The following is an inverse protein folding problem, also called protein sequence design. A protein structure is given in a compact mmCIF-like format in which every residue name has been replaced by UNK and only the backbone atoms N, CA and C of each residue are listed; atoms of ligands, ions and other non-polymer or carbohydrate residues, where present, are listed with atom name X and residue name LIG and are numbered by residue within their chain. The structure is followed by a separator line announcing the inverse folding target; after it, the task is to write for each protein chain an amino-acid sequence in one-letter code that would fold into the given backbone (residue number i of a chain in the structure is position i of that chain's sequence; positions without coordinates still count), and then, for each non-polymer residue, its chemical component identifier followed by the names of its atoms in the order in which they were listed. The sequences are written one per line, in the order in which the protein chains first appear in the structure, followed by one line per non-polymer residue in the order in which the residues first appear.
data_IF_782540478053
#
_entry.id   IF_782540478053
#
_cell.length_a   1.000
_cell.length_b   1.000
_cell.length_c   1.000
_cell.angle_alpha   90.00
_cell.angle_beta   90.00
_cell.angle_gamma   90.00
#
_symmetry.space_group_name_H-M   'P 1'
#
loop_
_entity.id
_entity.type
_entity.pdbx_description
1 polymer ?
#
# COMPACT_ATOMS: atom_id res chain seq x y z
N UNK A 1 13.92 40.65 1.02
CA UNK A 1 12.77 40.26 1.27
C UNK A 1 11.65 40.36 0.32
N UNK A 2 11.35 39.44 0.06
CA UNK A 2 10.51 39.67 -1.48
C UNK A 2 8.77 39.69 -0.62
N UNK A 3 8.37 40.61 -1.28
CA UNK A 3 6.55 41.30 -0.80
C UNK A 3 6.18 39.84 -0.16
N UNK A 4 5.18 40.60 0.90
CA UNK A 4 4.28 39.59 1.12
C UNK A 4 3.39 39.29 0.06
N UNK A 5 2.87 40.10 -0.41
CA UNK A 5 1.60 39.87 -1.40
C UNK A 5 2.69 39.17 -2.64
N UNK A 6 4.05 38.98 -2.86
CA UNK A 6 4.42 38.32 -4.26
C UNK A 6 4.93 36.90 -4.04
N UNK A 7 4.89 36.77 -2.83
CA UNK A 7 4.57 35.02 -2.00
C UNK A 7 3.63 34.38 -1.83
N UNK A 8 1.86 35.21 -1.50
CA UNK A 8 0.98 35.00 -1.91
C UNK A 8 0.42 34.42 -2.84
N UNK A 9 1.07 35.49 -4.10
CA UNK A 9 0.65 35.51 -5.36
C UNK A 9 1.65 34.27 -5.98
N UNK A 10 2.38 34.06 -5.38
CA UNK A 10 3.04 33.01 -5.82
C UNK A 10 2.61 31.56 -5.68
N UNK A 11 2.28 31.33 -4.07
CA UNK A 11 1.41 30.51 -3.43
C UNK A 11 0.17 30.07 -4.35
N UNK A 12 -0.67 31.03 -4.43
CA UNK A 12 -2.20 31.08 -5.22
C UNK A 12 -1.48 29.99 -6.58
N UNK A 13 -0.21 31.06 -7.35
CA UNK A 13 -0.42 30.49 -8.55
C UNK A 13 0.06 28.73 -8.55
N UNK A 14 1.16 28.73 -7.98
CA UNK A 14 1.61 27.27 -7.89
C UNK A 14 0.56 26.30 -7.63
N UNK A 15 -0.69 26.63 -6.45
CA UNK A 15 -1.54 25.83 -6.14
C UNK A 15 -3.11 26.55 -5.92
N UNK A 16 -3.58 27.01 -7.29
CA UNK A 16 -4.47 27.83 -7.04
C UNK A 16 -5.78 27.51 -5.95
N UNK A 17 -6.66 26.10 -5.80
CA UNK A 17 -6.61 25.13 -4.30
C UNK A 17 -6.49 26.35 -2.96
N UNK A 18 -5.64 27.16 -2.95
CA UNK A 18 -4.99 27.59 -1.59
C UNK A 18 -5.59 28.99 -1.52
N UNK A 19 -6.16 29.77 -2.34
CA UNK A 19 -6.66 31.04 -2.38
C UNK A 19 -8.27 30.58 -1.50
N UNK A 20 -8.47 29.74 -1.52
CA UNK A 20 -9.75 29.32 -0.29
C UNK A 20 -9.25 29.17 0.65
N UNK A 21 -7.89 28.46 1.15
CA UNK A 21 -6.96 28.80 2.61
C UNK A 21 -7.20 30.17 3.01
N UNK A 22 -5.98 31.39 2.18
CA UNK A 22 -5.70 32.39 1.88
C UNK A 22 -7.35 33.32 2.28
N UNK A 23 -8.50 33.16 1.44
CA UNK A 23 -9.15 33.83 2.28
C UNK A 23 -10.25 33.36 3.51
N UNK A 24 -10.15 32.50 4.04
CA UNK A 24 -10.14 32.15 5.78
C UNK A 24 -10.00 32.51 6.59
N UNK A 25 -8.22 32.46 6.30
CA UNK A 25 -7.14 32.66 7.01
C UNK A 25 -7.48 34.56 7.01
N UNK A 26 -7.64 35.14 5.93
CA UNK A 26 -7.56 36.20 6.05
C UNK A 26 -9.05 36.53 6.73
N UNK A 27 -10.11 35.96 6.58
CA UNK A 27 -11.72 36.29 7.37
C UNK A 27 -11.17 35.98 9.27
N UNK A 28 -10.24 34.93 9.43
CA UNK A 28 -10.20 34.90 10.69
C UNK A 28 -9.54 35.69 12.11
N UNK A 29 -8.22 35.89 10.91
CA UNK A 29 -7.18 37.11 11.10
C UNK A 29 -8.30 38.52 11.73
N UNK A 30 -9.11 39.04 10.75
CA UNK A 30 -9.86 39.81 10.68
C UNK A 30 -10.90 39.94 12.07
N UNK A 31 -10.97 39.00 12.30
CA UNK A 31 -12.25 38.50 13.26
C UNK A 31 -11.67 38.27 14.71
N UNK A 32 -10.48 37.50 14.53
CA UNK A 32 -9.30 37.55 15.55
C UNK A 32 -8.44 38.45 15.30
N UNK A 33 -7.62 38.73 16.15
CA UNK A 33 -6.45 39.44 16.39
C UNK A 33 -5.00 38.30 16.58
N UNK A 34 -5.11 37.19 17.27
CA UNK A 34 -4.57 35.93 17.53
C UNK A 34 -5.26 35.08 17.40
N UNK A 35 -4.96 33.81 16.34
CA UNK A 35 -5.40 32.55 16.17
C UNK A 35 -4.76 31.21 16.20
N UNK A 36 -5.32 30.30 16.70
CA UNK A 36 -4.16 29.15 16.15
C UNK A 36 -4.18 28.13 15.23
N UNK A 37 -3.49 27.18 15.13
CA UNK A 37 -3.89 26.63 14.15
C UNK A 37 -5.40 25.32 14.03
N UNK A 38 -6.13 25.18 15.04
CA UNK A 38 -7.38 24.52 14.55
C UNK A 38 -8.70 25.51 14.68
N UNK A 39 -8.31 26.41 14.37
CA UNK A 39 -8.93 27.82 13.71
C UNK A 39 -9.04 27.82 11.91
N UNK A 40 -7.98 27.53 11.45
CA UNK A 40 -8.48 27.13 10.12
C UNK A 40 -7.97 26.06 9.56
N UNK A 41 -8.57 25.88 7.86
CA UNK A 41 -8.53 24.27 7.64
C UNK A 41 -7.34 24.36 6.72
N UNK A 42 -6.48 24.65 7.30
CA UNK A 42 -5.08 24.30 6.58
C UNK A 42 -4.07 23.07 6.87
N UNK A 43 -3.94 22.53 6.13
CA UNK A 43 -2.78 21.11 6.23
C UNK A 43 -1.34 21.80 6.97
N UNK A 44 -0.64 20.70 7.89
CA UNK A 44 0.22 21.25 8.22
C UNK A 44 1.47 21.52 8.05
N UNK A 45 1.55 20.91 6.31
CA UNK A 45 2.74 21.26 5.38
C UNK A 45 2.76 22.59 5.01
N UNK A 46 1.43 23.03 4.46
CA UNK A 46 1.12 24.37 3.71
C UNK A 46 1.31 25.81 5.26
N UNK A 47 1.03 25.39 6.55
CA UNK A 47 0.76 26.10 7.10
C UNK A 47 2.52 26.44 7.62
N UNK A 48 3.32 25.15 7.60
CA UNK A 48 5.08 25.10 7.91
C UNK A 48 5.25 26.25 6.99
N UNK A 49 4.70 26.24 5.96
CA UNK A 49 5.29 26.69 4.69
C UNK A 49 5.02 28.51 4.53
N UNK A 50 3.73 28.56 5.64
CA UNK A 50 3.72 30.46 5.48
C UNK A 50 4.38 30.79 6.55
N UNK A 51 4.35 30.02 7.63
CA UNK A 51 5.65 30.62 8.31
C UNK A 51 6.96 30.71 8.26
N UNK A 52 7.20 29.45 7.39
CA UNK A 52 8.89 29.67 7.16
C UNK A 52 8.69 31.00 5.97
N UNK A 53 7.80 31.31 4.88
CA UNK A 53 7.78 33.12 4.28
C UNK A 53 7.41 33.93 4.84
N UNK A 54 7.07 33.89 6.23
CA UNK A 54 6.95 35.32 7.11
C UNK A 54 5.49 35.60 6.22
N UNK A 55 4.88 34.94 5.96
CA UNK A 55 3.10 35.19 5.87
C UNK A 55 2.34 35.04 7.14
N UNK A 56 2.46 33.94 7.89
CA UNK A 56 2.03 34.06 9.43
C UNK A 56 3.39 34.31 10.15
N UNK A 57 2.88 35.04 11.38
CA UNK A 57 3.87 34.93 12.18
C UNK A 57 3.42 34.68 13.88
N UNK A 58 4.30 34.37 14.40
CA UNK A 58 4.03 33.66 15.44
C UNK A 58 4.11 34.87 17.01
N UNK A 59 2.98 34.69 17.57
CA UNK A 59 2.15 35.71 18.75
C UNK A 59 2.75 35.17 19.87
N UNK A 60 2.92 35.27 21.12
CA UNK A 60 2.99 35.18 22.20
C UNK A 60 1.90 34.07 22.82
N UNK A 61 0.90 34.56 22.24
CA UNK A 61 -0.49 33.19 22.64
C UNK A 61 -1.07 32.83 21.12
N UNK A 62 -0.58 32.79 20.25
CA UNK A 62 -1.06 32.08 18.79
C UNK A 62 -0.38 32.79 17.67
N UNK A 63 -1.29 32.84 16.65
CA UNK A 63 -0.53 33.61 15.26
C UNK A 63 -1.84 34.17 14.93
N UNK A 64 -0.61 35.09 13.99
CA UNK A 64 -1.05 36.28 13.27
C UNK A 64 -0.63 36.74 11.77
N UNK A 65 -1.32 36.90 11.12
CA UNK A 65 -0.75 37.49 9.37
C UNK A 65 0.28 38.47 9.94
N UNK A 66 1.31 38.61 9.08
CA UNK A 66 2.42 39.93 9.42
C UNK A 66 1.63 41.00 8.44
N UNK A 67 1.39 40.76 7.19
CA UNK A 67 0.81 41.85 6.41
C UNK A 67 -0.84 41.73 6.16
N UNK A 68 -1.82 41.48 6.76
CA UNK A 68 -3.40 41.38 6.27
C UNK A 68 -3.61 42.04 5.11
N UNK A 69 -2.92 43.38 4.91
CA UNK A 69 -3.98 44.46 3.98
C UNK A 69 -2.72 43.60 2.37
N UNK A 70 -1.58 43.07 2.23
CA UNK A 70 -1.14 42.17 1.67
C UNK A 70 -1.79 40.72 1.08
N UNK A 71 -2.06 40.52 2.12
CA UNK A 71 -2.59 39.12 1.28
C UNK A 71 -4.19 39.15 0.85
N UNK A 72 -4.93 40.38 1.66
CA UNK A 72 -6.09 40.86 0.74
C UNK A 72 -5.68 41.43 -0.49
N UNK A 73 -4.69 42.44 -0.55
CA UNK A 73 -4.66 42.68 -2.00
C UNK A 73 -3.81 41.65 -3.11
N UNK A 74 -3.53 40.78 -2.77
CA UNK A 74 -3.10 39.25 -3.45
C UNK A 74 -4.41 39.06 -3.90
N UNK A 75 -5.52 38.59 -2.94
CA UNK A 75 -7.15 38.10 -3.06
C UNK A 75 -7.40 38.58 -4.04
N UNK A 76 -7.77 40.10 -3.84
CA UNK A 76 -8.48 40.66 -5.08
C UNK A 76 -7.76 40.98 -6.58
N UNK A 77 -6.82 40.81 -6.29
CA UNK A 77 -6.01 40.79 -7.69
C UNK A 77 -6.56 39.84 -7.89
N UNK A 78 -6.70 38.58 -7.69
CA UNK A 78 -6.86 37.22 -8.62
C UNK A 78 -7.99 37.03 -8.86
N UNK A 79 -9.33 37.41 -8.20
CA UNK A 79 -10.66 37.82 -7.74
C UNK A 79 -10.57 38.63 -9.17
N UNK A 80 -10.09 39.69 -9.57
CA UNK A 80 -10.08 40.74 -10.74
C UNK A 80 -9.64 39.72 -12.12
N UNK A 81 -8.56 39.59 -11.77
CA UNK A 81 -8.29 38.33 -13.11
C UNK A 81 -9.16 37.39 -13.37
N UNK A 82 -9.58 36.46 -12.52
CA UNK A 82 -10.81 35.72 -12.71
C UNK A 82 -11.87 36.57 -13.05
N UNK A 83 -12.47 37.50 -12.99
CA UNK A 83 -13.30 38.43 -13.10
C UNK A 83 -13.24 38.84 -14.64
N UNK A 84 -12.11 39.10 -14.96
CA UNK A 84 -11.60 40.20 -16.30
C UNK A 84 -11.87 38.49 -17.30
N UNK A 85 -11.31 37.60 -16.87
CA UNK A 85 -11.14 35.80 -17.59
C UNK A 85 -12.26 35.81 -18.19
N UNK A 86 -13.40 36.18 -16.81
CA UNK A 86 -15.25 36.00 -17.06
C UNK A 86 -16.12 36.91 -17.82
N UNK A 87 -15.69 37.85 -17.89
CA UNK A 87 -16.38 39.19 -18.74
C UNK A 87 -16.23 38.88 -20.40
N UNK A 88 -14.38 38.43 -20.39
CA UNK A 88 -14.35 38.17 -22.07
C UNK A 88 -14.92 37.49 -22.37
N UNK A 89 -15.33 36.11 -21.63
CA UNK A 89 -16.02 35.09 -22.02
C UNK A 89 -17.59 35.26 -22.11
N UNK A 90 -18.30 36.64 -21.96
CA UNK A 90 -19.29 37.07 -21.87
C UNK A 90 -20.02 37.89 -22.74
N UNK A 91 -18.77 38.52 -23.63
CA UNK A 91 -18.48 40.01 -24.11
C UNK A 91 -18.71 39.04 -25.90
N UNK A 92 -18.56 37.70 -26.03
CA UNK A 92 -19.06 37.30 -27.29
C UNK A 92 -20.10 36.82 -27.67
N UNK A 93 -21.16 37.14 -27.02
CA UNK A 93 -22.76 37.66 -27.34
C UNK A 93 -23.72 38.38 -28.01
N UNK A 94 -23.08 39.43 -28.71
CA UNK A 94 -23.22 40.09 -30.09
C UNK A 94 -22.72 41.09 -30.68
N UNK A 95 -23.27 40.62 -31.94
CA UNK A 95 -23.18 41.27 -33.74
C UNK A 95 -21.95 41.89 -34.31
N UNK A 96 -21.80 41.26 -35.47
CA UNK A 96 -21.78 42.10 -36.90
C UNK A 96 -21.38 43.02 -36.62
N UNK A 97 -20.13 43.45 -36.69
CA UNK A 97 -19.69 43.84 -38.55
C UNK A 97 -18.05 44.19 -38.71
N UNK A 98 -17.42 43.52 -39.69
CA UNK A 98 -16.59 44.20 -40.40
C UNK A 98 -15.10 45.03 -39.86
N UNK A 99 -13.74 44.32 -40.06
CA UNK A 99 -12.59 44.79 -40.80
C UNK A 99 -11.72 45.71 -39.82
N UNK A 100 -10.54 45.58 -39.31
CA UNK A 100 -9.18 45.00 -39.76
C UNK A 100 -8.33 44.35 -38.66
N UNK A 101 -7.67 43.70 -39.95
CA UNK A 101 -6.04 43.37 -39.34
C UNK A 101 -5.39 43.52 -37.89
N UNK A 102 -4.50 42.74 -37.32
CA UNK A 102 -3.70 42.15 -37.16
C UNK A 102 -3.76 40.64 -36.22
N UNK A 103 -2.44 40.26 -36.40
CA UNK A 103 -1.24 39.00 -35.82
C UNK A 103 -1.85 38.93 -34.29
N UNK A 104 -2.53 37.67 -34.14
CA UNK A 104 -2.01 36.58 -32.77
C UNK A 104 -2.24 35.11 -33.06
N UNK A 105 -1.81 34.41 -33.83
CA UNK A 105 -1.99 32.96 -33.79
C UNK A 105 -1.10 32.26 -32.39
N UNK A 106 -0.63 32.91 -31.76
CA UNK A 106 0.38 32.71 -30.08
C UNK A 106 -0.55 32.29 -29.64
N UNK A 107 -1.65 33.05 -28.90
CA UNK A 107 -2.69 32.80 -27.51
C UNK A 107 -2.78 31.65 -27.89
N UNK A 108 -3.72 30.76 -28.71
CA UNK A 108 -4.52 29.41 -28.71
C UNK A 108 -3.32 28.44 -28.75
N UNK A 109 -2.00 28.77 -29.08
CA UNK A 109 -1.19 27.65 -28.73
C UNK A 109 -0.46 27.88 -27.56
N UNK A 110 -0.17 28.80 -26.97
CA UNK A 110 -0.20 29.13 -25.50
C UNK A 110 -0.70 28.09 -24.28
N UNK A 111 -2.11 28.54 -24.70
CA UNK A 111 -3.25 27.91 -23.51
C UNK A 111 -3.95 25.97 -23.89
N UNK A 112 -3.56 25.59 -24.81
CA UNK A 112 -3.62 24.45 -25.79
C UNK A 112 -2.40 23.96 -24.75
N UNK A 113 -1.00 24.86 -25.13
CA UNK A 113 0.47 23.99 -24.80
C UNK A 113 0.22 23.90 -22.78
N UNK A 114 -0.34 25.06 -22.69
CA UNK A 114 -0.07 25.25 -20.80
C UNK A 114 -0.90 23.92 -20.50
N UNK A 115 -2.24 24.02 -20.99
CA UNK A 115 -2.83 22.56 -20.88
C UNK A 115 -2.72 21.09 -20.79
N UNK A 116 -2.05 21.12 -21.91
CA UNK A 116 -1.25 19.72 -22.41
C UNK A 116 -0.23 19.97 -21.24
N UNK A 117 1.10 20.59 -20.49
CA UNK A 117 1.94 20.83 -19.78
C UNK A 117 1.17 20.27 -18.52
N UNK A 118 0.29 21.22 -17.98
CA UNK A 118 -0.23 20.62 -16.94
C UNK A 118 -0.99 18.94 -16.42
N UNK A 119 -1.42 19.56 -17.78
CA UNK A 119 -1.98 17.44 -17.68
C UNK A 119 -0.89 16.77 -17.60
N UNK A 120 -0.29 16.97 -18.65
CA UNK A 120 1.46 16.14 -18.79
C UNK A 120 2.10 15.85 -17.40
N UNK A 121 2.55 17.22 -16.93
CA UNK A 121 3.06 17.14 -15.33
C UNK A 121 2.10 16.22 -14.39
N UNK A 122 0.66 16.05 -14.52
CA UNK A 122 -0.02 15.90 -13.56
C UNK A 122 0.42 13.87 -13.71
N UNK A 123 -0.12 14.22 -14.91
CA UNK A 123 0.23 12.54 -15.56
C UNK A 123 1.83 11.98 -15.38
N UNK A 124 2.71 12.92 -15.71
CA UNK A 124 4.11 12.68 -15.20
C UNK A 124 4.18 11.95 -13.35
N UNK A 125 3.80 12.86 -12.91
CA UNK A 125 3.70 13.15 -11.65
C UNK A 125 3.32 11.32 -11.20
N UNK A 126 1.64 11.22 -11.49
CA UNK A 126 1.01 10.30 -10.98
C UNK A 126 2.35 9.23 -11.54
N UNK A 127 2.16 9.11 -12.57
CA UNK A 127 3.24 7.92 -13.17
C UNK A 127 4.54 7.71 -12.19
N UNK A 128 5.15 8.52 -11.79
CA UNK A 128 6.54 8.92 -11.36
C UNK A 128 6.51 8.66 -9.73
N UNK A 129 5.58 9.07 -8.96
CA UNK A 129 4.82 8.66 -7.88
C UNK A 129 4.14 7.42 -8.06
N UNK A 130 3.56 6.41 -8.99
CA UNK A 130 2.85 5.23 -9.10
C UNK A 130 4.25 4.43 -9.40
N UNK A 131 5.00 5.01 -10.09
CA UNK A 131 6.51 4.35 -10.16
C UNK A 131 7.61 3.82 -8.68
N UNK A 132 7.48 5.24 -8.35
CA UNK A 132 8.46 5.12 -7.48
C UNK A 132 7.83 4.42 -5.82
N UNK A 133 6.28 3.97 -6.26
CA UNK A 133 5.36 3.22 -5.45
C UNK A 133 5.82 1.74 -5.29
N UNK A 134 5.79 1.37 -6.97
CA UNK A 134 6.11 0.04 -7.15
C UNK A 134 7.23 -0.22 -7.49
N UNK A 135 8.54 0.92 -7.49
CA UNK A 135 10.07 0.39 -6.99
C UNK A 135 10.22 -0.01 -5.62
N UNK A 136 9.93 1.05 -4.92
CA UNK A 136 9.81 0.91 -3.05
C UNK A 136 9.20 -0.68 -2.90
N UNK A 137 8.25 -1.22 -3.21
CA UNK A 137 7.70 -2.21 -3.18
C UNK A 137 8.31 -3.89 -3.59
N UNK A 138 8.99 -3.80 -4.68
CA UNK A 138 9.67 -3.99 -5.74
C UNK A 138 11.08 -4.71 -5.26
N UNK A 139 11.55 -3.45 -4.63
CA UNK A 139 12.79 -3.16 -4.36
C UNK A 139 13.13 -4.16 -2.94
N UNK A 140 11.97 -3.82 -1.85
CA UNK A 140 11.70 -4.58 -0.64
C UNK A 140 11.28 -5.98 -0.46
N UNK A 141 10.69 -6.39 -1.72
CA UNK A 141 10.41 -7.83 -1.71
C UNK A 141 11.75 -8.75 -2.52
N UNK A 142 12.35 -7.37 -3.71
CA UNK A 142 13.98 -8.14 -3.77
C UNK A 142 14.52 -8.54 -2.81
N UNK A 143 14.68 -7.62 -1.69
CA UNK A 143 15.85 -7.51 -0.35
C UNK A 143 15.37 -8.96 0.10
N UNK A 144 13.83 -9.29 0.37
CA UNK A 144 13.33 -11.03 0.57
C UNK A 144 14.21 -11.69 0.18
N UNK A 145 13.77 -11.45 -1.26
CA UNK A 145 14.53 -12.67 -2.24
C UNK A 145 16.10 -13.46 -1.94
N UNK A 146 16.64 -12.14 -2.06
CA UNK A 146 18.53 -11.69 -1.88
C UNK A 146 18.58 -12.42 -0.78
N UNK A 147 17.79 -12.60 0.44
CA UNK A 147 18.45 -12.95 1.93
C UNK A 147 18.07 -14.65 1.77
N UNK A 148 16.94 -14.91 0.71
CA UNK A 148 16.73 -16.12 0.82
C UNK A 148 17.76 -17.08 -0.25
N UNK A 149 18.27 -16.36 -0.68
CA UNK A 149 19.46 -17.16 -2.04
C UNK A 149 20.85 -16.99 -1.23
N UNK A 150 21.06 -16.73 0.15
CA UNK A 150 22.02 -16.59 0.43
C UNK A 150 23.10 -18.43 0.60
N UNK A 151 22.28 -19.08 0.51
CA UNK A 151 22.45 -20.37 0.68
C UNK A 151 22.49 -20.88 -1.21
N UNK A 152 22.52 -20.68 -2.41
CA UNK A 152 21.81 -21.09 -3.80
C UNK A 152 23.31 -21.57 -3.88
N UNK A 153 24.62 -21.74 -3.54
CA UNK A 153 25.60 -22.24 -4.04
C UNK A 153 25.57 -23.68 -3.37
N UNK A 154 25.20 -23.45 -2.25
CA UNK A 154 25.18 -24.80 -1.13
C UNK A 154 23.95 -25.46 -1.80
N UNK A 155 22.95 -24.90 -2.48
CA UNK A 155 21.63 -25.89 -2.94
C UNK A 155 21.82 -26.61 -4.03
N UNK A 156 22.18 -25.60 -5.27
CA UNK A 156 23.20 -26.35 -6.72
C UNK A 156 24.13 -26.95 -6.41
N UNK A 157 24.86 -28.51 -6.71
CA UNK A 157 25.71 -28.74 -6.78
C UNK A 157 26.24 -29.29 -7.57
N UNK A 158 26.58 -29.40 -8.73
CA UNK A 158 27.10 -30.86 -9.99
C UNK A 158 25.73 -30.94 -10.50
N UNK A 159 24.94 -30.15 -10.94
CA UNK A 159 24.01 -30.39 -11.39
C UNK A 159 22.81 -30.88 -10.38
N UNK A 160 22.67 -31.56 -9.30
CA UNK A 160 21.81 -31.64 -8.54
C UNK A 160 21.48 -30.72 -7.61
N UNK A 161 20.32 -31.05 -7.46
CA UNK A 161 19.80 -30.43 -5.84
C UNK A 161 19.88 -31.30 -4.46
N UNK A 162 20.93 -30.29 -3.67
CA UNK A 162 20.90 -30.44 -2.64
C UNK A 162 20.14 -30.00 -1.44
N UNK A 163 19.24 -30.19 -0.95
CA UNK A 163 18.62 -29.73 0.36
C UNK A 163 18.77 -29.21 1.61
N UNK A 164 18.72 -28.23 1.92
CA UNK A 164 19.58 -27.56 3.50
C UNK A 164 18.44 -28.39 4.68
N UNK A 165 19.40 -29.40 5.57
CA UNK A 165 19.05 -30.11 7.07
C UNK A 165 18.35 -31.15 6.28
N UNK A 166 17.59 -31.84 7.28
CA UNK A 166 17.00 -32.84 7.31
C UNK A 166 16.02 -33.29 6.65
N UNK A 167 15.09 -32.24 7.61
CA UNK A 167 13.79 -32.82 7.04
C UNK A 167 13.19 -32.29 6.21
N UNK A 168 13.70 -31.07 4.70
CA UNK A 168 13.03 -31.05 3.93
C UNK A 168 13.11 -32.57 2.94
N UNK A 169 14.34 -33.63 3.17
CA UNK A 169 14.21 -34.72 2.69
C UNK A 169 12.78 -35.26 2.85
N UNK A 170 12.44 -35.89 4.22
CA UNK A 170 11.08 -36.04 4.13
C UNK A 170 9.88 -36.02 2.97
N UNK A 171 9.44 -34.27 2.62
CA UNK A 171 8.83 -34.05 1.31
C UNK A 171 9.46 -34.07 0.43
N UNK A 172 10.65 -34.49 0.02
CA UNK A 172 12.01 -34.86 -1.25
C UNK A 172 11.46 -36.63 -1.22
N UNK A 173 11.10 -37.27 -0.41
CA UNK A 173 11.35 -38.35 -0.78
C UNK A 173 9.13 -38.38 -1.37
N UNK A 174 8.25 -38.27 -0.62
CA UNK A 174 6.58 -38.04 -0.90
C UNK A 174 6.47 -37.69 -2.53
N UNK A 175 7.61 -36.43 -2.47
CA UNK A 175 7.04 -35.56 -4.25
C UNK A 175 7.48 -36.85 -5.12
N UNK A 176 8.59 -37.20 -4.79
CA UNK A 176 9.39 -38.22 -5.42
C UNK A 176 8.64 -39.65 -5.54
N UNK A 177 7.93 -40.43 -4.63
CA UNK A 177 7.38 -40.50 -4.64
C UNK A 177 6.09 -40.75 -5.87
N UNK A 178 5.57 -39.74 -5.87
CA UNK A 178 4.31 -39.19 -6.29
C UNK A 178 5.19 -39.45 -8.21
N UNK A 179 6.11 -38.61 -8.27
CA UNK A 179 6.93 -38.77 -9.33
C UNK A 179 7.10 -40.35 -10.16
N UNK A 180 7.76 -40.84 -9.10
CA UNK A 180 7.89 -42.14 -10.20
C UNK A 180 7.35 -43.12 -10.41
N UNK A 181 6.25 -42.96 -9.31
CA UNK A 181 4.97 -44.15 -9.65
C UNK A 181 3.91 -43.66 -10.31
N UNK A 182 3.85 -42.35 -10.72
CA UNK A 182 3.12 -41.82 -11.69
C UNK A 182 1.73 -41.45 -11.31
N UNK A 183 1.78 -41.25 -10.24
CA UNK A 183 0.14 -41.34 -9.36
C UNK A 183 -0.06 -39.82 -9.87
N UNK A 184 -1.77 -40.18 -9.34
CA UNK A 184 -2.63 -38.71 -10.16
C UNK A 184 -1.95 -37.62 -9.09
N UNK A 185 -2.12 -36.29 -9.30
CA UNK A 185 -1.91 -35.15 -8.57
C UNK A 185 -2.88 -35.37 -7.36
N UNK A 186 -4.03 -35.43 -7.68
CA UNK A 186 -5.07 -35.89 -6.62
C UNK A 186 -5.12 -37.07 -5.43
N UNK A 187 -4.53 -37.69 -5.51
CA UNK A 187 -3.98 -38.86 -4.73
C UNK A 187 -2.96 -38.37 -3.80
N UNK A 188 -3.98 -38.41 -2.46
CA UNK A 188 -3.14 -38.67 -1.14
C UNK A 188 -1.75 -40.03 -1.39
N UNK A 189 -0.92 -39.91 -1.43
CA UNK A 189 -0.69 -41.18 -0.68
C UNK A 189 -0.44 -41.95 -0.01
N UNK A 190 -0.95 -43.28 -0.24
CA UNK A 190 -1.35 -44.36 0.79
C UNK A 190 -0.52 -44.70 2.40
N UNK A 191 0.43 -43.66 2.51
CA UNK A 191 1.63 -43.66 4.04
C UNK A 191 1.51 -42.58 5.18
N UNK A 192 0.69 -41.16 4.08
CA UNK A 192 0.68 -40.03 4.89
C UNK A 192 -0.24 -40.08 6.12
N UNK A 193 0.21 -41.01 6.95
CA UNK A 193 -0.70 -41.58 8.11
C UNK A 193 -0.44 -40.35 9.19
N UNK A 194 0.78 -40.01 9.30
CA UNK A 194 0.99 -38.74 10.36
C UNK A 194 1.92 -37.67 9.88
N UNK A 195 1.66 -36.32 10.17
CA UNK A 195 2.29 -34.96 8.89
C UNK A 195 1.46 -34.29 8.56
N UNK A 196 2.19 -33.64 7.58
CA UNK A 196 1.17 -32.06 7.32
C UNK A 196 0.95 -32.33 5.44
N UNK A 197 -0.02 -33.44 5.57
CA UNK A 197 -0.62 -33.66 4.29
C UNK A 197 -0.58 -32.65 3.37
N UNK A 198 -1.16 -31.36 3.94
CA UNK A 198 -1.50 -30.48 2.78
C UNK A 198 0.01 -29.99 2.21
N UNK A 199 1.32 -29.58 2.49
CA UNK A 199 2.21 -29.19 2.01
C UNK A 199 2.54 -30.45 1.08
N UNK A 200 2.71 -31.02 1.31
CA UNK A 200 2.89 -32.20 0.44
C UNK A 200 1.90 -32.61 -0.70
N UNK A 201 0.52 -32.54 -0.64
CA UNK A 201 -0.74 -32.46 -1.91
C UNK A 201 -0.10 -30.89 -2.58
N UNK A 202 0.38 -30.47 -1.92
CA UNK A 202 0.46 -28.48 -2.55
C UNK A 202 1.98 -28.69 -3.52
N UNK A 203 3.10 -29.38 -2.98
CA UNK A 203 4.03 -29.75 -3.73
C UNK A 203 3.94 -30.97 -4.95
N UNK A 204 3.24 -31.70 -4.55
CA UNK A 204 2.71 -32.40 -5.66
C UNK A 204 2.11 -32.02 -7.10
N UNK A 205 0.88 -31.07 -6.21
CA UNK A 205 0.01 -30.41 -7.62
C UNK A 205 0.85 -29.61 -8.23
N UNK A 206 1.90 -28.59 -7.35
CA UNK A 206 2.72 -27.49 -8.15
C UNK A 206 3.92 -28.47 -9.15
N UNK A 207 4.53 -29.80 -8.61
CA UNK A 207 5.37 -30.37 -9.16
C UNK A 207 4.25 -30.80 -10.78
N UNK A 208 3.79 -30.96 -10.89
CA UNK A 208 2.61 -31.34 -11.94
C UNK A 208 2.59 -30.23 -12.97
N UNK A 209 1.80 -29.01 -12.73
CA UNK A 209 1.77 -27.81 -13.14
C UNK A 209 3.37 -27.82 -14.05
N UNK A 210 4.31 -28.07 -13.47
CA UNK A 210 5.42 -27.92 -13.75
C UNK A 210 6.02 -28.60 -14.78
N UNK A 211 5.21 -29.93 -15.05
CA UNK A 211 5.58 -31.19 -15.94
C UNK A 211 5.45 -32.39 -15.09
N UNK A 212 5.71 -32.68 -13.99
CA UNK A 212 5.34 -33.64 -13.63
C UNK A 212 6.93 -34.71 -13.19
N UNK A 213 7.72 -34.20 -14.01
CA UNK A 213 9.17 -34.92 -13.76
C UNK A 213 9.75 -34.76 -12.64
N UNK A 214 10.78 -35.41 -12.47
CA UNK A 214 12.09 -35.27 -11.58
C UNK A 214 12.58 -34.05 -11.32
N UNK A 215 12.70 -33.16 -12.59
CA UNK A 215 13.60 -32.10 -12.52
C UNK A 215 12.68 -30.82 -12.20
N UNK A 216 11.50 -31.14 -12.29
CA UNK A 216 10.67 -30.27 -11.58
C UNK A 216 10.36 -30.36 -10.57
N UNK A 217 10.12 -31.38 -9.78
CA UNK A 217 10.53 -31.55 -8.71
C UNK A 217 11.42 -31.48 -7.43
N UNK A 218 12.76 -31.15 -8.03
CA UNK A 218 13.27 -30.44 -7.76
C UNK A 218 13.45 -29.19 -7.67
N UNK A 219 13.23 -28.48 -8.67
CA UNK A 219 13.28 -27.27 -8.64
C UNK A 219 11.90 -26.37 -7.72
N UNK A 220 10.99 -27.46 -7.74
CA UNK A 220 9.91 -26.97 -6.60
C UNK A 220 10.44 -26.94 -5.07
N UNK A 221 11.02 -27.84 -5.09
CA UNK A 221 11.02 -28.37 -3.50
C UNK A 221 12.63 -27.25 -3.55
N UNK A 222 13.15 -27.23 -4.12
CA UNK A 222 14.18 -25.65 -3.80
C UNK A 222 14.01 -24.52 -3.78
N UNK A 223 12.92 -23.89 -4.41
CA UNK A 223 12.04 -22.80 -4.47
C UNK A 223 11.21 -22.14 -4.03
N UNK A 224 10.32 -23.38 -3.48
CA UNK A 224 8.96 -22.79 -2.43
C UNK A 224 9.03 -22.76 -1.30
N UNK A 225 10.23 -22.57 -0.65
CA UNK A 225 10.78 -21.80 0.84
C UNK A 225 10.66 -19.93 0.01
N UNK A 226 11.27 -19.42 -0.64
CA UNK A 226 11.78 -18.64 -1.48
C UNK A 226 10.36 -18.22 -1.92
N UNK A 227 9.30 -18.61 -2.17
CA UNK A 227 8.25 -18.14 -2.84
C UNK A 227 6.82 -18.26 -1.61
N UNK A 228 7.01 -18.24 -1.09
CA UNK A 228 6.58 -18.40 0.69
C UNK A 228 6.93 -17.33 0.96
N UNK A 229 8.15 -17.10 1.11
CA UNK A 229 9.01 -15.75 2.19
C UNK A 229 8.55 -14.47 1.24
N UNK A 230 8.04 -14.51 -0.29
CA UNK A 230 7.77 -13.12 -0.89
C UNK A 230 6.00 -13.27 -0.21
N UNK A 231 5.28 -14.20 -0.67
CA UNK A 231 3.66 -14.27 0.43
C UNK A 231 3.98 -13.27 1.43
N UNK A 232 4.70 -13.45 2.65
CA UNK A 232 5.02 -13.56 3.79
C UNK A 232 5.06 -11.81 3.55
N UNK A 233 6.63 -11.67 2.91
CA UNK A 233 6.94 -10.24 2.47
C UNK A 233 5.71 -9.11 2.21
N UNK A 234 5.01 -9.66 0.62
CA UNK A 234 3.73 -9.20 0.33
C UNK A 234 2.73 -8.72 1.48
N UNK A 235 2.33 -10.08 2.52
CA UNK A 235 1.19 -9.76 3.60
C UNK A 235 1.44 -9.19 4.57
N UNK A 236 3.35 -9.29 5.10
CA UNK A 236 3.60 -7.98 6.29
C UNK A 236 3.72 -6.51 5.37
N UNK A 237 3.57 -6.24 4.51
CA UNK A 237 3.31 -4.95 3.56
C UNK A 237 2.23 -4.68 3.67
N UNK A 238 1.11 -5.29 3.33
CA UNK A 238 -0.63 -5.07 3.35
C UNK A 238 -0.82 -5.04 4.70
N UNK A 239 -0.29 -5.43 5.50
CA UNK A 239 -0.82 -5.28 7.10
C UNK A 239 -0.50 -4.21 7.92
N UNK A 240 1.21 -3.95 7.65
CA UNK A 240 1.57 -2.32 8.05
C UNK A 240 0.69 -1.44 7.49
N UNK A 241 0.86 -1.40 5.91
CA UNK A 241 0.15 -0.60 5.56
C UNK A 241 -1.26 0.07 5.85
N UNK A 242 -2.46 -1.34 6.11
CA UNK A 242 -3.51 -1.11 6.27
C UNK A 242 -3.84 -1.08 7.97
N UNK A 243 -2.92 -1.27 8.73
CA UNK A 243 -3.06 -0.65 10.23
C UNK A 243 -2.54 0.67 10.53
N UNK A 244 -1.70 0.99 10.06
CA UNK A 244 -0.89 2.21 10.07
C UNK A 244 -1.70 3.61 9.13
N UNK A 245 -2.13 3.16 8.28
CA UNK A 245 -2.67 3.88 6.87
C UNK A 245 -1.21 4.73 6.60
N UNK A 246 0.29 3.88 6.42
CA UNK A 246 1.43 4.46 6.00
C UNK A 246 2.01 3.95 5.38
N UNK A 247 2.10 3.23 4.26
CA UNK A 247 2.83 2.86 3.48
C UNK A 247 4.61 2.78 4.46
N UNK A 248 5.37 3.79 4.42
CA UNK A 248 6.16 3.56 4.90
C UNK A 248 6.79 2.38 6.26
N UNK A 249 5.47 2.44 7.18
CA UNK A 249 5.60 1.48 8.34
C UNK A 249 5.47 -0.52 6.83
N UNK A 250 4.96 -0.47 6.41
CA UNK A 250 4.81 -1.69 5.66
C UNK A 250 5.85 -2.10 4.86
N UNK A 251 6.83 -0.80 4.18
CA UNK A 251 7.87 -1.07 3.74
C UNK A 251 8.70 -1.31 4.93
N UNK A 252 9.07 -0.53 6.09
CA UNK A 252 9.66 -0.87 7.30
C UNK A 252 9.67 -2.03 7.92
N UNK A 253 8.35 -2.77 7.94
CA UNK A 253 7.76 -4.32 8.47
C UNK A 253 8.01 -5.10 7.52
N UNK A 254 8.19 -5.15 6.21
CA UNK A 254 8.96 -5.95 5.52
C UNK A 254 10.28 -6.14 5.23
N UNK A 255 10.47 -4.84 5.17
CA UNK A 255 12.70 -4.94 5.50
C UNK A 255 12.97 -5.27 6.96
N UNK A 256 12.29 -5.69 7.69
CA UNK A 256 12.68 -5.85 9.14
C UNK A 256 12.27 -7.76 8.76
N UNK A 257 11.46 -7.82 8.53
CA UNK A 257 11.45 -9.32 8.12
C UNK A 257 12.09 -9.98 7.20
N UNK A 258 12.53 -9.17 6.29
CA UNK A 258 13.52 -9.57 5.11
C UNK A 258 14.85 -9.84 5.51
N UNK A 259 15.62 -9.66 6.71
CA UNK A 259 16.52 -9.63 7.49
C UNK A 259 16.69 -10.46 8.70
N UNK A 260 15.41 -10.71 9.14
CA UNK A 260 14.88 -11.64 10.48
C UNK A 260 15.59 -12.98 10.61
N UNK A 261 16.60 -13.25 10.75
CA UNK A 261 17.56 -13.89 10.81
C UNK A 261 17.26 -15.66 10.54
N UNK A 262 16.17 -16.17 11.52
CA UNK A 262 15.73 -17.08 12.33
C UNK A 262 14.18 -17.80 11.01
N UNK A 263 13.37 -16.46 10.36
CA UNK A 263 12.30 -16.71 9.54
C UNK A 263 13.15 -16.67 7.77
N UNK A 264 14.40 -15.77 7.98
CA UNK A 264 15.08 -16.12 6.55
C UNK A 264 15.91 -17.79 6.28
N UNK A 265 16.25 -18.49 7.61
CA UNK A 265 17.16 -19.29 7.11
C UNK A 265 15.81 -20.39 7.26
N UNK A 266 14.58 -20.07 7.76
CA UNK A 266 13.54 -21.51 7.37
C UNK A 266 12.57 -20.97 6.16
N UNK A 267 12.97 -20.08 5.38
CA UNK A 267 12.35 -19.32 4.38
C UNK A 267 13.22 -19.83 2.91
N UNK A 268 14.36 -20.11 4.03
CA UNK A 268 16.31 -20.04 2.37
C UNK A 268 15.76 -20.96 1.39
N UNK A 269 15.85 -20.48 0.17
CA UNK A 269 16.27 -21.45 -0.82
C UNK A 269 16.64 -22.86 -0.83
N UNK A 270 16.24 -24.17 -1.26
CA UNK A 270 16.39 -25.42 -0.74
C UNK A 270 15.73 -26.08 1.20
N UNK A 271 15.50 -24.81 1.87
CA UNK A 271 14.90 -25.59 2.79
C UNK A 271 13.19 -25.52 3.21
N UNK A 272 12.81 -27.00 2.00
CA UNK A 272 11.95 -27.41 1.56
C UNK A 272 10.57 -28.22 2.63
N UNK A 273 10.80 -27.06 4.27
CA UNK A 273 10.04 -27.94 5.13
C UNK A 273 9.08 -27.10 5.42
N UNK A 274 8.02 -27.53 6.16
CA UNK A 274 6.12 -27.03 6.44
C UNK A 274 6.62 -25.57 7.31
N UNK A 275 7.39 -25.41 8.12
CA UNK A 275 7.71 -23.45 8.73
C UNK A 275 7.42 -22.87 7.91
N UNK A 276 7.91 -22.56 6.34
CA UNK A 276 8.22 -21.57 5.37
C UNK A 276 6.40 -21.32 4.65
N UNK A 277 5.69 -23.23 4.61
CA UNK A 277 4.69 -23.18 4.61
C UNK A 277 3.19 -22.53 5.26
N UNK A 278 3.73 -22.54 6.26
CA UNK A 278 2.54 -21.95 7.80
C UNK A 278 2.74 -20.97 7.65
N UNK A 279 3.98 -20.13 7.81
CA UNK A 279 3.78 -18.91 8.05
C UNK A 279 3.49 -18.32 7.12
N UNK A 280 3.76 -18.20 5.27
CA UNK A 280 2.61 -18.16 4.49
C UNK A 280 1.19 -17.90 4.37
N UNK A 281 1.05 -18.90 4.75
CA UNK A 281 -0.73 -19.19 5.12
C UNK A 281 -1.38 -18.63 6.16
N UNK A 282 -0.11 -18.17 7.97
CA UNK A 282 -0.55 -17.12 8.52
C UNK A 282 -0.64 -16.17 8.44
N UNK A 283 0.25 -15.29 7.53
CA UNK A 283 0.23 -14.13 7.14
C UNK A 283 -0.56 -13.89 6.31
N UNK A 284 -1.32 -14.69 5.24
CA UNK A 284 -2.24 -14.49 4.31
C UNK A 284 -3.59 -14.39 5.77
N UNK A 285 -3.75 -15.29 6.41
CA UNK A 285 -4.81 -14.97 7.21
C UNK A 285 -4.60 -13.66 8.18
N UNK A 286 -3.74 -13.24 8.45
CA UNK A 286 -4.12 -12.12 9.15
C UNK A 286 -4.20 -10.77 8.17
N UNK A 287 -3.59 -10.84 7.29
CA UNK A 287 -3.97 -9.67 6.40
C UNK A 287 -5.53 -9.70 6.19
N UNK A 288 -6.25 -11.16 5.95
CA UNK A 288 -7.73 -11.06 5.99
C UNK A 288 -8.25 -10.50 7.17
N UNK A 289 -7.85 -10.41 8.61
CA UNK A 289 -8.07 -10.20 9.22
C UNK A 289 -7.85 -8.23 9.44
N UNK A 290 -6.62 -7.93 9.04
CA UNK A 290 -6.33 -6.46 8.97
C UNK A 290 -7.14 -5.65 7.53
N UNK A 291 -7.67 -6.13 6.94
CA UNK A 291 -8.69 -5.61 5.63
C UNK A 291 -10.51 -5.81 6.76
N UNK A 292 -10.93 -6.83 7.46
CA UNK A 292 -11.53 -6.76 7.61
C UNK A 292 -12.18 -5.61 8.55
N UNK A 293 -11.06 -5.54 9.79
CA UNK A 293 -10.77 -4.67 10.63
C UNK A 293 -10.43 -2.99 9.93
N UNK A 294 -9.64 -2.84 8.90
CA UNK A 294 -9.94 -1.37 7.90
C UNK A 294 -10.94 -1.06 7.73
N UNK A 295 -12.05 -2.17 7.18
CA UNK A 295 -13.07 -2.03 5.93
C UNK A 295 -14.12 -1.44 7.75
N UNK A 296 -14.41 -1.96 9.06
CA UNK A 296 -15.52 -2.02 9.79
C UNK A 296 -17.08 -2.06 9.07
N UNK A 297 -17.38 -3.12 8.31
CA UNK A 297 -18.11 -2.87 7.66
C UNK A 297 -19.91 -2.08 8.60
N UNK A 298 -20.35 -1.22 7.94
CA UNK A 298 -21.61 -0.39 9.02
C UNK A 298 -22.97 -1.52 8.23
N UNK A 299 -22.60 -1.97 7.04
CA UNK A 299 -23.64 -2.48 6.18
C UNK A 299 -23.52 -3.94 6.10
N UNK A 300 -24.82 -4.45 5.13
CA UNK A 300 -24.39 -5.98 4.53
C UNK A 300 -24.07 -5.69 3.39
N UNK A 301 -24.02 -4.46 2.32
CA UNK A 301 -23.30 -4.30 1.33
C UNK A 301 -21.98 -4.49 0.97
N UNK A 302 -21.64 -3.39 2.15
CA UNK A 302 -19.80 -3.48 2.75
C UNK A 302 -19.42 -5.18 3.11
N UNK A 303 -20.21 -5.85 4.28
CA UNK A 303 -20.07 -7.01 4.16
C UNK A 303 -20.02 -7.96 2.75
N UNK A 304 -20.37 -7.70 1.72
CA UNK A 304 -20.93 -8.58 0.56
C UNK A 304 -19.20 -8.58 0.09
N UNK A 305 -19.29 -6.86 -0.22
CA UNK A 305 -17.77 -6.51 -0.83
C UNK A 305 -16.13 -7.26 0.41
N UNK A 306 -16.34 -7.32 1.81
CA UNK A 306 -15.58 -8.52 1.98
C UNK A 306 -15.49 -10.45 1.86
N UNK A 307 -16.48 -10.42 1.15
CA UNK A 307 -16.99 -11.85 0.81
C UNK A 307 -15.03 -12.23 0.90
N UNK A 308 -14.79 -12.06 -0.31
CA UNK A 308 -13.38 -12.60 -1.07
C UNK A 308 -12.50 -12.52 0.85
N UNK A 309 -12.45 -12.19 1.22
CA UNK A 309 -11.50 -12.03 2.46
C UNK A 309 -11.84 -12.81 3.26
N UNK A 310 -13.28 -12.88 3.51
CA UNK A 310 -13.68 -14.03 4.35
C UNK A 310 -13.72 -15.51 3.69
N UNK A 311 -13.43 -15.72 2.77
CA UNK A 311 -13.67 -17.08 1.84
C UNK A 311 -11.92 -17.44 2.20
N UNK A 312 -11.16 -16.33 2.02
CA UNK A 312 -9.47 -16.13 2.04
C UNK A 312 -9.33 -16.87 3.37
N UNK A 313 -9.92 -16.12 4.34
CA UNK A 313 -9.88 -16.10 5.93
C UNK A 313 -10.05 -17.49 5.95
N UNK A 314 -11.17 -18.15 5.82
CA UNK A 314 -11.74 -19.47 6.08
C UNK A 314 -11.27 -21.06 5.23
N UNK A 315 -10.60 -20.15 3.96
CA UNK A 315 -9.50 -21.52 3.40
C UNK A 315 -8.47 -21.41 4.02
N UNK A 316 -7.68 -20.53 4.17
CA UNK A 316 -6.25 -19.76 5.25
C UNK A 316 -6.40 -20.57 6.12
N UNK A 317 -7.54 -20.48 7.28
CA UNK A 317 -8.03 -21.26 8.53
C UNK A 317 -7.95 -22.93 8.54
N UNK A 318 -8.69 -23.74 7.30
CA UNK A 318 -8.36 -24.49 7.18
C UNK A 318 -7.41 -25.22 6.54
N UNK A 319 -6.37 -24.61 5.62
CA UNK A 319 -5.51 -25.03 4.85
C UNK A 319 -4.11 -25.06 6.11
N UNK A 320 -4.27 -23.94 7.12
CA UNK A 320 -3.25 -24.17 8.28
C UNK A 320 -3.51 -25.10 9.28
N UNK A 321 -4.38 -25.42 9.32
CA UNK A 321 -4.99 -27.15 10.37
C UNK A 321 -4.38 -27.90 9.66
N UNK A 322 -4.42 -28.39 8.30
CA UNK A 322 -3.83 -29.16 7.65
C UNK A 322 -2.69 -28.84 7.48
N UNK A 323 -1.76 -28.11 7.26
CA UNK A 323 -0.27 -27.55 7.18
C UNK A 323 0.54 -27.64 8.64
N UNK A 324 -0.20 -27.69 9.84
CA UNK A 324 0.41 -28.29 10.67
C UNK A 324 -0.01 -29.04 11.38
N UNK A 325 0.05 -30.13 12.24
CA UNK A 325 -0.32 -30.89 13.23
C UNK A 325 -0.31 -30.22 14.45
N UNK A 326 -0.28 -29.27 14.94
CA UNK A 326 -0.30 -28.23 16.02
C UNK A 326 -1.03 -27.10 15.78
N UNK A 327 -1.50 -26.88 13.85
CA UNK A 327 -1.71 -25.65 13.29
C UNK A 327 -3.05 -24.80 14.46
N UNK A 328 -3.83 -25.72 15.12
CA UNK A 328 -4.96 -25.11 15.91
C UNK A 328 -4.64 -24.67 17.03
N UNK A 329 -3.67 -24.53 17.68
CA UNK A 329 -2.99 -23.73 18.29
C UNK A 329 -2.53 -22.47 18.13
N UNK A 330 -1.87 -22.58 17.06
CA UNK A 330 -1.94 -20.78 16.13
C UNK A 330 -2.94 -20.29 16.01
N UNK A 331 -4.01 -20.59 15.89
CA UNK A 331 -5.54 -19.94 16.14
C UNK A 331 -6.18 -19.40 17.11
N UNK A 332 -5.59 -20.14 18.41
CA UNK A 332 -6.00 -19.70 19.73
C UNK A 332 -5.71 -17.95 19.95
N UNK A 333 -4.92 -17.33 19.42
CA UNK A 333 -4.70 -15.67 19.41
C UNK A 333 -6.07 -15.30 18.38
N UNK A 334 -6.55 -15.76 17.47
CA UNK A 334 -7.71 -15.15 16.51
C UNK A 334 -8.97 -15.53 17.50
N UNK A 335 -9.05 -16.92 17.81
CA UNK A 335 -10.45 -17.00 18.78
C UNK A 335 -10.36 -16.05 20.18
N UNK A 336 -9.23 -15.73 20.78
CA UNK A 336 -8.69 -14.52 22.07
C UNK A 336 -9.38 -13.51 21.56
N UNK A 337 -8.40 -12.94 20.61
CA UNK A 337 -9.32 -11.74 19.59
C UNK A 337 -10.52 -11.12 19.05
N UNK A 338 -11.24 -12.47 18.49
CA UNK A 338 -12.86 -12.67 18.56
C UNK A 338 -13.45 -12.25 19.68
N UNK A 339 -13.05 -13.33 20.92
CA UNK A 339 -13.79 -12.43 22.45
C UNK A 339 -13.37 -11.02 22.74
N UNK A 340 -12.09 -10.94 22.63
CA UNK A 340 -11.37 -9.58 23.43
C UNK A 340 -12.34 -8.45 22.18
N UNK A 341 -12.34 -8.50 21.17
CA UNK A 341 -12.87 -7.82 20.16
C UNK A 341 -14.81 -7.23 20.13
N UNK A 342 -15.99 -8.84 20.48
CA UNK A 342 -16.77 -8.99 21.01
C UNK A 342 -17.52 -8.16 22.14
N UNK A 343 -16.04 -8.02 22.81
CA UNK A 343 -16.22 -7.18 24.71
C UNK A 343 -15.94 -5.74 24.29
N UNK A 344 -14.96 -5.75 23.27
CA UNK A 344 -14.72 -4.07 23.16
C UNK A 344 -15.90 -3.41 22.36
N UNK A 345 -16.78 -4.45 21.62
CA UNK A 345 -18.18 -4.19 20.39
C UNK A 345 -18.97 -3.54 21.78
N UNK A 346 -19.52 -4.46 22.42
CA UNK A 346 -20.60 -4.42 23.18
C UNK A 346 -20.01 -3.07 24.83
N UNK A 347 -19.05 -2.86 24.99
CA UNK A 347 -18.73 -1.95 25.88
C UNK A 347 -18.63 -0.35 25.40
N UNK A 348 -18.82 -0.19 23.91
CA UNK A 348 -18.85 0.93 22.73
C UNK A 348 -20.28 1.11 22.07
N UNK A 349 -21.46 0.13 22.56
CA UNK A 349 -22.67 0.03 22.23
C UNK A 349 -22.87 -0.03 20.43
N UNK A 350 -21.60 -0.66 19.94
CA UNK A 350 -21.45 -0.85 18.49
C UNK A 350 -22.07 -2.62 18.33
N UNK A 351 -22.05 -2.73 17.41
CA UNK A 351 -22.95 -4.56 16.87
C UNK A 351 -21.91 -5.18 16.61
N UNK A 352 -21.40 -6.50 17.13
CA UNK A 352 -20.18 -7.46 16.84
C UNK A 352 -19.56 -8.01 15.75
N UNK A 353 -21.00 -7.77 14.50
CA UNK A 353 -20.63 -8.42 13.25
C UNK A 353 -20.78 -6.81 12.24
N UNK A 354 -21.05 -5.83 12.37
CA UNK A 354 -21.05 -4.75 11.39
C UNK A 354 -21.34 -3.60 12.68
N UNK A 355 -20.96 -2.75 12.65
CA UNK A 355 -20.34 -0.96 13.30
C UNK A 355 -21.70 -0.52 13.13
#
# INVERSE_FOLDING_TARGET
MSDIRDEVDAIIDDRPETHRVFTEILQVDTEHSVWTFEDIEADTGLFGELVSRGIVEKQDDGYSLADPTAVDAALAHRDNVNHAKNTELATDGSRSDVSETLSDDDNGRRYLNGQIDTSVDRIIKTISINRDRILSVVGVLALVVVFRLVAVRSVFQEGYVLLLGNDPYFYRYWVFDFVTANRSPLTVANGIKQGEPLLVATLQIVTALFGGGPAAAEQVLAWYPVAAAVVCGVSVYLIGTRLSDDRRVGLASTAILATLPVHAYRTSIGFADHHAFDVAILAVVFVTVAAYERTSPTSISQLLELTPWIILAGVGIGAHTLAWNAGALLLTPLGVYGVIRALASVRHDVSVLYR
#
